data_IF_747950410495
#
_entry.id   IF_747950410495
#
_cell.length_a   1.000
_cell.length_b   1.000
_cell.length_c   1.000
_cell.angle_alpha   90.00
_cell.angle_beta   90.00
_cell.angle_gamma   90.00
#
_symmetry.space_group_name_H-M   'P 1'
#
loop_
_entity.id
_entity.type
_entity.pdbx_description
1 polymer ?
#
# COMPACT_ATOMS: atom_id res chain seq x y z
N UNK A 1 -23.16 -5.75 -7.83
CA UNK A 1 -22.32 -4.44 -8.31
C UNK A 1 -23.48 -4.34 -9.35
N UNK A 2 -23.89 -5.18 -9.95
CA UNK A 2 -24.90 -4.65 -11.58
C UNK A 2 -26.40 -3.78 -10.59
N UNK A 3 -27.04 -3.93 -9.85
CA UNK A 3 -28.02 -3.13 -8.97
C UNK A 3 -27.45 -2.31 -8.60
N UNK A 4 -27.03 -1.93 -8.02
CA UNK A 4 -25.48 -0.84 -7.20
C UNK A 4 -25.98 -0.03 -8.54
N UNK A 5 -24.78 -0.50 -9.71
CA UNK A 5 -24.63 0.62 -10.59
C UNK A 5 -26.20 0.55 -11.54
N UNK A 6 -26.76 0.23 -11.26
CA UNK A 6 -28.18 0.76 -12.14
C UNK A 6 -28.79 2.02 -11.47
N UNK A 7 -28.55 1.91 -10.01
CA UNK A 7 -29.16 2.98 -9.46
C UNK A 7 -28.27 4.44 -9.19
N UNK A 8 -27.04 3.89 -9.38
CA UNK A 8 -25.62 4.71 -8.75
C UNK A 8 -24.47 4.72 -9.98
N UNK A 9 -24.63 5.32 -10.80
CA UNK A 9 -23.26 5.13 -12.43
C UNK A 9 -22.22 5.68 -12.18
N UNK A 10 -21.85 6.34 -10.44
CA UNK A 10 -20.31 6.61 -10.53
C UNK A 10 -19.79 5.54 -9.17
N UNK A 11 -21.11 5.26 -8.58
CA UNK A 11 -20.62 4.07 -7.52
C UNK A 11 -19.42 3.39 -7.47
N UNK A 12 -18.60 3.57 -6.85
CA UNK A 12 -16.95 2.80 -6.73
C UNK A 12 -17.07 1.56 -5.73
N UNK A 13 -17.18 0.16 -6.06
CA UNK A 13 -17.08 -0.74 -5.27
C UNK A 13 -15.54 -1.30 -5.02
N UNK A 14 -15.13 -0.75 -3.49
CA UNK A 14 -13.43 -1.79 -2.91
C UNK A 14 -14.02 -2.51 -2.16
N UNK A 15 -13.37 -3.89 -2.72
CA UNK A 15 -13.07 -4.96 -1.53
C UNK A 15 -12.30 -5.26 -0.80
N UNK A 16 -12.45 -5.49 0.06
CA UNK A 16 -11.33 -5.79 0.92
C UNK A 16 -11.03 -7.49 1.35
N UNK A 17 -10.07 -7.48 0.46
CA UNK A 17 -9.36 -8.75 0.20
C UNK A 17 -7.71 -8.48 0.32
N UNK A 18 -7.71 -9.70 1.11
CA UNK A 18 -6.16 -9.37 1.66
C UNK A 18 -5.20 -10.24 0.88
N UNK A 19 -5.63 -11.21 0.03
CA UNK A 19 -4.84 -11.86 -1.11
C UNK A 19 -5.06 -11.22 -2.49
N UNK A 20 -4.16 -11.49 -3.13
CA UNK A 20 -4.28 -10.90 -4.65
C UNK A 20 -5.94 -11.52 -5.34
N UNK A 21 -6.58 -10.52 -5.50
CA UNK A 21 -7.98 -10.64 -5.87
C UNK A 21 -8.14 -11.48 -7.16
N UNK A 22 -6.81 -11.50 -8.66
CA UNK A 22 -6.96 -12.23 -9.26
C UNK A 22 -7.24 -13.67 -9.06
N UNK A 23 -6.24 -14.10 -8.07
CA UNK A 23 -6.41 -15.69 -8.10
C UNK A 23 -7.11 -16.12 -6.59
N UNK A 24 -7.58 -15.37 -5.73
CA UNK A 24 -8.64 -15.63 -4.57
C UNK A 24 -9.33 -16.48 -4.32
N UNK A 25 -9.67 -17.93 -3.95
CA UNK A 25 -9.93 -19.18 -3.81
C UNK A 25 -11.12 -18.96 -2.66
N UNK A 26 -12.17 -19.47 -2.62
CA UNK A 26 -13.08 -18.84 -1.58
C UNK A 26 -14.17 -20.50 -1.68
N UNK A 27 -14.16 -21.26 -0.81
CA UNK A 27 -15.03 -22.33 -1.08
C UNK A 27 -14.50 -23.20 -1.82
N UNK A 28 -13.50 -23.18 -2.05
CA UNK A 28 -13.36 -24.27 -3.47
C UNK A 28 -13.39 -24.08 -4.83
N UNK A 29 -14.11 -22.18 -4.67
CA UNK A 29 -14.04 -21.91 -6.59
C UNK A 29 -13.16 -20.24 -6.25
N UNK A 30 -12.63 -20.71 -7.54
CA UNK A 30 -11.87 -19.14 -7.70
C UNK A 30 -12.57 -18.17 -7.75
N UNK A 31 -12.97 -17.04 -7.46
CA UNK A 31 -13.40 -15.86 -7.06
C UNK A 31 -13.38 -15.13 -8.56
N UNK A 32 -14.21 -14.37 -8.82
CA UNK A 32 -14.48 -13.56 -10.38
C UNK A 32 -14.34 -11.95 -9.64
N UNK A 33 -13.44 -11.58 -8.58
CA UNK A 33 -13.17 -10.18 -8.35
C UNK A 33 -13.09 -9.10 -9.29
N UNK A 34 -12.20 -9.42 -10.01
CA UNK A 34 -11.19 -9.09 -10.88
C UNK A 34 -11.54 -8.70 -12.58
N UNK A 35 -12.74 -9.17 -13.00
CA UNK A 35 -12.78 -9.28 -14.18
C UNK A 35 -14.35 -8.61 -14.71
N UNK A 36 -14.48 -7.03 -13.95
CA UNK A 36 -15.06 -6.52 -13.99
C UNK A 36 -16.80 -6.59 -13.91
N UNK A 37 -17.04 -7.98 -13.40
CA UNK A 37 -18.69 -7.52 -13.22
C UNK A 37 -18.47 -7.72 -11.28
N UNK A 38 -17.44 -7.96 -10.68
CA UNK A 38 -17.08 -8.12 -9.67
C UNK A 38 -17.16 -6.22 -8.50
N UNK A 39 -15.68 -6.33 -8.41
CA UNK A 39 -14.96 -5.41 -7.85
C UNK A 39 -14.92 -4.28 -8.63
N UNK A 40 -14.59 -2.84 -8.57
CA UNK A 40 -14.35 -1.58 -9.21
C UNK A 40 -12.84 -1.54 -9.05
N UNK A 41 -12.40 -1.70 -7.48
CA UNK A 41 -10.76 -1.86 -6.69
C UNK A 41 -11.18 -2.76 -5.58
N UNK A 42 -9.68 -3.20 -4.98
CA UNK A 42 -9.96 -4.02 -3.94
C UNK A 42 -8.86 -3.10 -2.92
N UNK A 43 -8.61 -3.06 -1.88
CA UNK A 43 -7.52 -3.23 -0.33
C UNK A 43 -6.09 -3.93 -1.12
N UNK A 44 -4.80 -3.29 -1.59
CA UNK A 44 -3.98 -3.73 -2.23
C UNK A 44 -3.01 -4.19 -0.84
N UNK A 45 -3.07 -5.25 0.19
CA UNK A 45 -2.74 -5.93 1.34
C UNK A 45 -1.16 -6.04 0.79
N UNK A 46 -1.26 -6.83 -0.37
CA UNK A 46 0.03 -7.82 -0.92
C UNK A 46 0.67 -6.59 -1.38
N UNK A 47 0.52 -5.26 -1.64
CA UNK A 47 1.73 -3.89 -1.77
C UNK A 47 2.05 -4.06 -0.52
N UNK A 48 1.27 -3.90 0.91
CA UNK A 48 1.68 -3.26 2.20
C UNK A 48 2.88 -4.71 2.59
N UNK A 49 2.59 -5.98 2.31
CA UNK A 49 3.24 -6.80 2.98
C UNK A 49 4.58 -6.97 2.03
N UNK A 50 4.72 -6.84 0.42
CA UNK A 50 5.67 -6.75 -0.08
C UNK A 50 6.54 -5.32 -0.15
N UNK A 51 5.73 -4.16 0.21
CA UNK A 51 6.83 -3.29 0.91
C UNK A 51 7.39 -2.97 1.97
N UNK A 52 6.66 -3.90 2.88
CA UNK A 52 7.31 -4.02 4.52
C UNK A 52 8.19 -5.14 4.53
N UNK A 53 8.11 -6.04 4.03
CA UNK A 53 9.48 -7.12 3.92
C UNK A 53 10.68 -6.69 3.51
N UNK A 54 10.50 -5.95 2.04
CA UNK A 54 11.27 -5.05 1.60
C UNK A 54 12.60 -4.68 2.38
N UNK A 55 11.46 -3.27 2.92
CA UNK A 55 11.83 -2.33 3.33
C UNK A 55 12.70 -2.97 5.08
N UNK A 56 12.37 -3.96 5.83
CA UNK A 56 13.04 -4.73 6.39
C UNK A 56 14.24 -5.34 6.41
N UNK A 57 14.65 -5.77 5.04
CA UNK A 57 15.48 -6.49 4.09
C UNK A 57 14.92 -8.58 4.46
N UNK A 58 13.58 -8.29 4.42
CA UNK A 58 12.98 -9.93 4.77
C UNK A 58 13.17 -10.20 3.02
N UNK A 59 13.39 -9.42 1.97
CA UNK A 59 13.31 -9.55 0.98
C UNK A 59 14.02 -8.86 0.11
N UNK A 60 14.53 -9.02 -1.38
CA UNK A 60 15.77 -8.14 -2.34
C UNK A 60 14.87 -7.09 -2.88
N UNK A 61 15.35 -6.17 -3.53
CA UNK A 61 15.01 -5.35 -4.60
C UNK A 61 14.86 -6.47 -6.07
N UNK A 62 14.79 -7.50 -6.34
CA UNK A 62 14.25 -8.13 -6.83
C UNK A 62 13.06 -8.83 -6.89
N UNK A 63 13.19 -9.50 -5.50
CA UNK A 63 11.90 -10.09 -5.13
C UNK A 63 10.87 -8.70 -5.21
N UNK A 64 10.99 -7.55 -4.88
CA UNK A 64 10.17 -6.56 -5.05
C UNK A 64 9.32 -5.90 -6.25
N UNK A 65 10.66 -6.02 -7.37
CA UNK A 65 10.50 -5.89 -8.82
C UNK A 65 9.67 -7.00 -9.12
N UNK A 66 9.66 -8.21 -8.93
CA UNK A 66 8.78 -9.35 -9.37
C UNK A 66 7.52 -9.63 -8.85
N UNK A 67 7.57 -8.80 -7.49
CA UNK A 67 5.76 -9.23 -7.10
C UNK A 67 5.33 -7.62 -7.73
N UNK A 68 6.25 -6.71 -7.88
CA UNK A 68 5.44 -5.25 -8.95
C UNK A 68 4.72 -5.67 -10.35
N UNK A 69 6.06 -6.30 -10.57
CA UNK A 69 5.41 -6.94 -12.33
C UNK A 69 4.37 -8.01 -12.32
N UNK A 70 4.69 -8.89 -11.25
CA UNK A 70 3.30 -9.76 -11.09
C UNK A 70 2.22 -9.17 -11.37
N UNK A 71 1.97 -7.86 -10.07
CA UNK A 71 0.50 -7.65 -10.00
C UNK A 71 0.22 -6.69 -11.09
N UNK A 72 1.30 -6.18 -12.30
CA UNK A 72 0.77 -5.26 -13.30
C UNK A 72 0.86 -6.43 -14.43
N UNK A 73 0.91 -7.62 -14.68
CA UNK A 73 0.58 -8.80 -15.77
C UNK A 73 -0.59 -9.19 -14.96
N UNK A 74 -1.16 -9.59 -13.67
CA UNK A 74 -2.30 -10.14 -13.12
C UNK A 74 -3.33 -9.61 -13.35
N UNK A 75 -3.24 -8.29 -13.05
CA UNK A 75 -4.77 -7.16 -12.57
C UNK A 75 -4.96 -7.00 -14.13
N UNK A 76 -6.13 -6.75 -14.53
CA UNK A 76 -6.63 -5.64 -15.49
C UNK A 76 -6.44 -4.38 -15.29
N UNK A 77 -5.84 -4.23 -16.34
CA UNK A 77 -5.38 -2.60 -16.28
C UNK A 77 -6.02 -1.49 -15.31
N UNK A 78 -7.52 -1.40 -15.76
CA UNK A 78 -8.29 -0.64 -15.23
C UNK A 78 -8.39 -1.03 -13.59
N UNK A 79 -8.41 -2.33 -12.98
CA UNK A 79 -8.53 -2.59 -11.60
C UNK A 79 -7.07 -2.06 -11.29
N UNK A 80 -5.65 -2.60 -11.59
CA UNK A 80 -4.46 -2.24 -11.51
C UNK A 80 -4.53 -0.74 -10.94
N UNK A 81 -4.57 0.49 -11.91
CA UNK A 81 -5.25 1.40 -11.80
C UNK A 81 -5.87 2.10 -10.26
N UNK A 82 -6.94 1.51 -10.04
CA UNK A 82 -7.89 1.72 -8.99
C UNK A 82 -7.57 0.74 -8.35
N UNK A 83 -6.46 0.32 -7.75
CA UNK A 83 -6.20 -0.48 -6.55
C UNK A 83 -5.74 0.37 -5.47
N UNK A 84 -6.59 -0.03 -4.16
CA UNK A 84 -5.90 1.22 -3.27
C UNK A 84 -4.78 0.57 -2.33
N UNK A 85 -4.02 1.57 -2.70
CA UNK A 85 -2.74 1.22 -2.21
C UNK A 85 -2.87 1.73 -0.58
N UNK A 86 -2.77 0.72 0.19
CA UNK A 86 -2.35 1.31 1.90
C UNK A 86 -1.67 0.46 2.45
N UNK A 87 -1.12 1.11 3.28
CA UNK A 87 0.49 1.07 4.42
C UNK A 87 0.09 0.60 5.52
N UNK A 88 -1.39 1.28 6.32
CA UNK A 88 -1.87 0.87 7.09
C UNK A 88 -3.57 1.07 6.88
N UNK A 89 -4.03 0.07 8.03
CA UNK A 89 -5.54 -0.06 8.08
C UNK A 89 -5.75 0.25 9.84
N UNK A 90 -7.39 -0.32 10.00
CA UNK A 90 -7.98 -0.44 11.35
C UNK A 90 -7.65 -1.81 12.00
N UNK A 91 -6.94 -3.09 10.80
CA UNK A 91 -7.39 -4.58 10.92
C UNK A 91 -5.31 -5.39 10.93
N UNK A 92 -4.72 -4.05 11.10
CA UNK A 92 -3.10 -4.25 10.87
C UNK A 92 -2.50 -3.44 11.66
N UNK A 93 -1.03 -3.53 12.49
CA UNK A 93 -0.54 -2.52 13.15
C UNK A 93 -0.17 -1.29 11.92
N UNK A 94 0.11 -0.02 12.47
CA UNK A 94 0.61 0.78 11.88
C UNK A 94 2.15 0.97 11.04
N UNK A 95 1.92 1.48 10.27
CA UNK A 95 3.18 0.98 9.22
C UNK A 95 4.20 1.69 9.73
N UNK A 96 4.60 2.85 10.57
CA UNK A 96 5.69 4.08 11.60
C UNK A 96 5.81 2.06 12.35
N UNK A 97 4.99 2.31 12.88
CA UNK A 97 5.23 0.76 13.88
C UNK A 97 6.15 -0.59 13.20
N UNK A 98 5.34 -0.89 12.60
CA UNK A 98 5.52 -2.22 11.96
C UNK A 98 7.79 -2.03 11.72
N UNK A 99 7.27 -0.82 10.70
CA UNK A 99 8.73 -1.03 10.41
C UNK A 99 9.79 -0.11 11.71
N UNK A 100 9.93 0.62 12.67
CA UNK A 100 9.99 0.44 13.45
C UNK A 100 10.87 -0.44 14.44
N UNK A 101 9.70 -1.62 14.84
CA UNK A 101 10.04 -2.78 15.46
C UNK A 101 10.23 -3.84 14.83
N UNK A 102 9.82 -3.87 13.15
CA UNK A 102 9.87 -5.18 12.65
C UNK A 102 8.75 -6.31 12.96
N UNK A 103 7.96 -6.09 13.56
CA UNK A 103 6.63 -6.45 13.83
C UNK A 103 5.29 -6.63 12.83
N UNK A 104 5.84 -8.03 12.42
CA UNK A 104 4.48 -7.52 10.93
C UNK A 104 3.42 -8.69 11.86
N UNK A 105 3.80 -9.79 11.44
CA UNK A 105 2.96 -11.21 11.60
C UNK A 105 3.75 -11.49 12.98
N UNK A 106 4.18 -11.62 13.73
CA UNK A 106 4.52 -12.40 15.08
C UNK A 106 4.99 -11.16 15.71
N UNK A 107 2.96 -10.78 16.40
CA UNK A 107 2.75 -10.06 17.25
C UNK A 107 2.78 -10.43 18.63
N UNK A 108 3.42 -9.45 19.75
CA UNK A 108 3.23 -10.24 21.58
C UNK A 108 1.92 -10.07 21.48
N UNK A 109 1.56 -10.90 22.63
CA UNK A 109 -0.11 -10.60 22.95
C UNK A 109 -0.68 -9.03 23.82
N UNK A 110 -2.03 -9.38 23.42
CA UNK A 110 -2.55 -7.96 23.61
C UNK A 110 -2.37 -7.18 24.62
N UNK A 111 -2.37 -8.43 26.09
CA UNK A 111 -1.25 -7.18 27.11
C UNK A 111 0.35 -7.06 26.76
N UNK A 112 0.82 -7.39 26.35
CA UNK A 112 2.14 -6.92 26.46
C UNK A 112 2.56 -6.17 25.21
N UNK A 113 1.19 -6.01 24.38
CA UNK A 113 1.29 -4.55 23.32
C UNK A 113 1.45 -3.57 23.69
N UNK A 114 0.08 -3.60 24.74
CA UNK A 114 0.02 -2.49 25.98
C UNK A 114 0.58 -1.49 26.33
N UNK A 115 1.73 -2.73 26.72
CA UNK A 115 2.74 -2.13 27.82
C UNK A 115 4.29 -1.80 26.37
N UNK A 116 4.24 -2.73 25.51
CA UNK A 116 5.07 -1.86 24.00
C UNK A 116 5.72 -0.67 24.54
N UNK A 117 7.25 -0.02 24.65
CA UNK A 117 7.43 0.38 24.63
C UNK A 117 7.84 1.15 23.48
N UNK A 118 7.94 1.91 22.41
CA UNK A 118 8.68 1.98 21.06
C UNK A 118 9.93 3.44 21.40
N UNK A 119 10.89 2.94 21.51
CA UNK A 119 11.89 3.60 22.12
C UNK A 119 12.44 4.59 20.79
N UNK A 120 13.21 5.89 21.08
CA UNK A 120 13.39 7.10 19.93
C UNK A 120 14.58 6.61 19.04
N UNK A 121 15.34 5.64 19.62
CA UNK A 121 16.20 4.72 18.03
C UNK A 121 15.32 4.17 17.09
N UNK A 122 14.67 2.75 18.07
CA UNK A 122 13.06 2.66 16.61
C UNK A 122 12.41 3.28 15.94
N UNK A 123 11.62 4.84 16.89
CA UNK A 123 11.13 5.30 16.08
C UNK A 123 11.99 6.53 14.70
N UNK A 124 13.36 6.96 15.17
CA UNK A 124 14.08 6.77 14.18
C UNK A 124 14.24 6.17 13.04
N UNK A 125 14.74 5.43 12.99
CA UNK A 125 14.16 4.01 11.91
C UNK A 125 12.96 3.91 11.55
N UNK A 126 11.95 3.43 12.02
CA UNK A 126 10.83 3.49 11.88
C UNK A 126 10.18 4.74 10.40
N UNK A 127 10.08 6.17 11.05
CA UNK A 127 10.58 7.65 10.48
C UNK A 127 11.37 7.13 9.47
N UNK A 128 12.21 6.93 8.90
CA UNK A 128 12.91 7.03 7.99
C UNK A 128 12.49 5.83 7.07
N UNK A 129 12.28 4.57 7.52
CA UNK A 129 11.79 3.55 6.77
C UNK A 129 10.28 4.03 5.83
N UNK A 130 9.28 4.72 7.23
CA UNK A 130 8.00 5.23 6.81
C UNK A 130 8.05 5.69 5.22
N UNK A 131 9.25 6.84 5.52
CA UNK A 131 9.38 7.81 4.11
C UNK A 131 9.52 7.28 2.99
N UNK A 132 10.42 5.75 2.95
CA UNK A 132 10.48 5.22 1.77
C UNK A 132 9.27 4.31 1.37
N UNK A 133 8.34 3.46 2.20
CA UNK A 133 7.37 3.09 2.01
C UNK A 133 6.64 4.16 1.69
N UNK A 134 5.70 5.42 1.78
CA UNK A 134 5.44 6.30 1.45
C UNK A 134 5.24 6.54 -0.16
N UNK A 135 6.81 6.61 -0.07
CA UNK A 135 7.21 7.25 -1.82
C UNK A 135 6.92 6.19 -2.48
N UNK A 136 7.11 4.54 -2.05
CA UNK A 136 6.72 3.35 -3.29
C UNK A 136 5.31 3.65 -3.35
N UNK A 137 4.00 3.61 -2.11
CA UNK A 137 2.89 3.84 -1.97
C UNK A 137 2.44 5.11 -3.03
N UNK A 138 3.23 5.94 -3.45
CA UNK A 138 2.68 7.20 -4.22
C UNK A 138 3.60 7.08 -5.39
N UNK A 139 4.29 5.85 -5.98
CA UNK A 139 5.03 5.94 -7.08
C UNK A 139 4.58 5.03 -7.81
N UNK A 140 4.06 4.13 -7.42
CA UNK A 140 3.68 2.78 -7.65
C UNK A 140 2.05 3.41 -8.66
N UNK A 141 1.26 2.61 -9.27
CA UNK A 141 0.03 2.36 -9.94
C UNK A 141 -0.61 2.44 -9.26
N UNK A 142 -2.24 2.66 -9.11
CA UNK A 142 -3.27 2.32 -7.80
C UNK A 142 -2.89 4.15 -7.48
N UNK A 143 -4.20 3.92 -6.18
CA UNK A 143 -4.46 5.00 -5.46
C UNK A 143 -4.49 5.28 -3.86
N UNK A 144 -3.21 6.03 -3.54
CA UNK A 144 -2.61 5.91 -2.78
C UNK A 144 -3.50 6.06 -1.10
N UNK A 145 -3.51 5.41 -0.24
CA UNK A 145 -4.84 5.33 1.12
C UNK A 145 -3.73 5.18 2.32
N UNK A 146 -4.05 6.68 2.98
CA UNK A 146 -3.45 6.91 3.70
C UNK A 146 -4.42 6.38 5.11
N UNK A 147 -4.24 6.12 5.85
CA UNK A 147 -4.72 5.70 7.01
C UNK A 147 -4.37 6.75 8.15
N UNK A 148 -5.70 7.36 8.52
CA UNK A 148 -5.75 8.61 9.63
C UNK A 148 -4.60 8.41 10.42
N UNK A 149 -3.65 9.37 10.46
CA UNK A 149 -2.47 9.34 11.70
C UNK A 149 -1.45 9.01 11.08
N UNK A 150 -0.95 8.64 9.65
CA UNK A 150 0.40 7.82 9.57
C UNK A 150 0.59 9.10 8.89
N UNK A 151 -0.02 10.15 8.43
CA UNK A 151 0.39 11.27 7.78
C UNK A 151 1.78 12.05 8.80
N UNK A 152 0.86 11.68 9.95
CA UNK A 152 2.16 12.22 11.09
C UNK A 152 2.57 11.66 12.01
N UNK A 153 3.23 10.50 11.46
CA UNK A 153 3.65 9.08 12.53
C UNK A 153 3.19 8.69 13.60
N UNK A 154 1.75 8.89 13.56
CA UNK A 154 1.53 8.15 14.79
C UNK A 154 1.54 6.52 15.08
N UNK A 155 2.12 5.74 16.24
CA UNK A 155 2.10 4.45 16.40
C UNK A 155 1.19 3.82 16.81
N UNK A 156 0.86 2.21 16.82
CA UNK A 156 -0.05 1.59 17.34
C UNK A 156 -0.10 -0.23 16.73
N UNK A 157 -0.14 -0.67 17.35
CA UNK A 157 -0.05 -2.20 17.20
C UNK A 157 -1.23 -2.53 16.37
N UNK A 158 -1.76 -4.03 17.09
CA UNK A 158 -3.21 -4.16 16.58
C UNK A 158 -4.38 -3.24 17.26
N UNK A 159 -5.40 -3.78 17.14
CA UNK A 159 -6.49 -3.40 17.31
C UNK A 159 -6.64 -3.89 19.00
N UNK A 160 -6.38 -2.69 19.79
CA UNK A 160 -6.94 -1.47 19.47
C UNK A 160 -6.47 -0.60 19.10
N UNK A 161 -5.21 -0.78 19.36
CA UNK A 161 -4.00 0.42 19.35
C UNK A 161 -3.55 1.04 18.12
N UNK A 162 -3.74 0.57 17.37
CA UNK A 162 -3.72 1.44 16.15
C UNK A 162 -4.79 2.05 15.89
N UNK A 163 -5.61 1.97 16.21
CA UNK A 163 -7.19 2.66 16.48
C UNK A 163 -7.32 4.13 17.63
N UNK A 164 -6.21 4.53 18.20
CA UNK A 164 -5.73 5.85 18.70
C UNK A 164 -6.23 6.88 18.31
N UNK A 165 -6.91 7.80 19.08
CA UNK A 165 -7.29 9.47 18.97
C UNK A 165 -6.76 9.86 17.75
N UNK A 166 -6.77 10.88 17.00
CA UNK A 166 -5.57 11.40 15.98
C UNK A 166 -4.98 12.66 16.78
N UNK A 167 -3.96 12.39 16.60
CA UNK A 167 -3.15 13.83 17.29
C UNK A 167 -1.66 14.28 16.35
N UNK A 168 -1.34 15.62 16.30
CA UNK A 168 -0.82 15.84 15.17
C UNK A 168 0.99 15.65 15.82
N UNK A 169 1.61 14.68 16.11
CA UNK A 169 3.08 15.36 16.68
C UNK A 169 4.29 14.57 15.60
N UNK A 170 4.40 14.57 14.40
CA UNK A 170 5.34 14.82 13.85
C UNK A 170 4.92 15.62 12.91
N UNK A 171 5.39 16.58 12.12
CA UNK A 171 4.71 17.93 11.60
C UNK A 171 5.68 17.75 10.51
N UNK A 172 6.82 16.95 10.90
CA UNK A 172 8.36 17.01 9.29
C UNK A 172 7.63 15.95 8.49
N UNK A 173 6.78 14.33 9.19
CA UNK A 173 6.82 13.34 8.23
C UNK A 173 5.13 14.11 7.35
N UNK A 174 4.51 15.06 8.31
CA UNK A 174 3.13 15.40 7.65
C UNK A 174 3.80 16.23 6.02
N UNK A 175 4.56 16.99 6.55
CA UNK A 175 5.32 17.94 5.20
C UNK A 175 5.74 17.26 4.03
N UNK A 176 5.90 15.67 4.16
CA UNK A 176 6.68 15.25 3.57
C UNK A 176 5.67 14.53 2.76
N UNK A 177 4.47 14.05 3.75
CA UNK A 177 2.93 13.52 3.02
C UNK A 177 2.05 14.39 2.13
N UNK A 178 2.26 15.88 2.48
CA UNK A 178 1.93 17.04 1.79
C UNK A 178 2.59 17.07 0.20
N UNK A 179 3.80 16.89 0.44
CA UNK A 179 4.48 17.03 -1.30
C UNK A 179 4.59 15.95 -2.03
N UNK A 180 4.58 14.62 -1.33
CA UNK A 180 4.02 13.53 -2.17
C UNK A 180 2.62 13.54 -3.05
N UNK A 181 1.92 14.04 -2.21
CA UNK A 181 0.47 14.23 -2.81
C UNK A 181 0.37 15.36 -3.56
N UNK A 182 0.98 16.42 -3.02
CA UNK A 182 1.33 17.78 -4.49
C UNK A 182 1.58 17.45 -5.69
N UNK A 183 3.21 16.32 -5.30
CA UNK A 183 3.42 15.52 -6.55
C UNK A 183 2.34 15.19 -7.48
N UNK A 184 2.08 13.89 -6.82
CA UNK A 184 1.26 13.24 -7.53
C UNK A 184 0.23 13.68 -8.21
N UNK A 185 -0.50 14.53 -7.62
CA UNK A 185 -1.35 15.23 -7.99
C UNK A 185 -1.64 16.27 -9.02
N UNK A 186 -0.36 16.54 -9.21
CA UNK A 186 0.57 17.60 -10.69
C UNK A 186 0.36 16.49 -11.49
N UNK A 187 1.39 15.71 -11.70
CA UNK A 187 2.55 14.75 -12.12
C UNK A 187 1.53 14.13 -12.85
N UNK A 188 0.68 13.98 -13.92
CA UNK A 188 -0.28 13.06 -14.73
C UNK A 188 0.23 11.77 -14.63
N UNK A 189 1.71 11.75 -15.00
CA UNK A 189 2.29 10.46 -15.52
C UNK A 189 2.46 9.90 -14.15
N UNK A 190 2.18 10.09 -13.12
CA UNK A 190 1.87 9.17 -11.70
C UNK A 190 0.68 8.67 -11.23
N UNK A 191 -0.84 9.78 -11.99
CA UNK A 191 -1.73 9.27 -11.69
C UNK A 191 -2.05 7.65 -12.71
N UNK A 192 -2.07 8.00 -14.65
CA UNK A 192 -2.32 7.24 -15.60
C UNK A 192 -0.95 6.82 -16.39
N UNK A 193 -0.02 6.98 -15.89
CA UNK A 193 1.47 6.49 -16.67
C UNK A 193 1.63 5.27 -16.51
N UNK A 194 2.48 4.64 -17.47
CA UNK A 194 2.92 3.25 -17.43
C UNK A 194 4.51 3.34 -16.13
N UNK A 195 4.11 2.17 -15.62
CA UNK A 195 5.23 1.87 -15.13
C UNK A 195 6.43 0.89 -14.99
N UNK A 196 7.84 0.90 -15.15
CA UNK A 196 8.87 -0.14 -15.51
C UNK A 196 9.34 -0.07 -14.02
N UNK A 197 9.88 -1.25 -13.50
CA UNK A 197 10.28 -1.58 -12.61
C UNK A 197 12.04 -2.24 -12.58
N UNK A 198 12.72 -1.68 -11.88
CA UNK A 198 14.06 -2.21 -12.39
C UNK A 198 15.11 -2.42 -10.73
N UNK A 199 15.27 -3.73 -10.49
CA UNK A 199 16.63 -3.93 -9.33
C UNK A 199 18.30 -4.00 -9.94
N UNK A 200 18.65 -2.83 -9.79
CA UNK A 200 20.05 -2.46 -10.18
C UNK A 200 20.94 -3.55 -9.35
N UNK A 201 20.43 -3.62 -8.20
CA UNK A 201 21.44 -4.09 -7.22
C UNK A 201 20.51 -4.75 -5.95
N UNK A 202 20.87 -5.31 -5.35
CA UNK A 202 19.47 -6.46 -4.48
C UNK A 202 19.03 -5.88 -3.16
N UNK A 203 19.87 -4.46 -2.94
CA UNK A 203 18.95 -3.09 -1.99
C UNK A 203 18.60 -2.11 -2.83
N UNK A 204 18.57 -2.02 -4.19
CA UNK A 204 18.32 -1.08 -5.15
C UNK A 204 16.76 -0.87 -5.35
N UNK A 205 15.72 -0.42 -5.49
CA UNK A 205 14.62 -0.46 -6.23
C UNK A 205 14.36 0.87 -7.07
N UNK A 206 14.24 0.29 -8.38
CA UNK A 206 13.76 1.37 -9.50
C UNK A 206 12.40 1.74 -9.78
N UNK A 207 11.97 2.87 -10.02
CA UNK A 207 10.73 2.49 -10.22
C UNK A 207 10.67 3.82 -11.49
N UNK A 208 10.64 3.56 -12.58
CA UNK A 208 10.22 4.57 -13.78
C UNK A 208 8.70 4.65 -13.98
N UNK A 209 7.97 5.74 -14.05
CA UNK A 209 7.27 5.63 -14.56
C UNK A 209 7.02 7.20 -16.05
N UNK A 210 6.06 6.46 -16.84
CA UNK A 210 5.83 7.45 -18.57
C UNK A 210 4.95 7.39 -18.92
N UNK A 211 4.36 8.18 -20.00
CA UNK A 211 3.48 8.44 -20.98
C UNK A 211 3.57 7.84 -22.15
N UNK A 212 3.43 7.15 -23.10
CA UNK A 212 3.15 6.70 -24.00
C UNK A 212 2.45 7.41 -25.14
N UNK A 213 2.92 8.00 -26.07
CA UNK A 213 1.98 8.57 -27.26
C UNK A 213 1.51 8.05 -27.80
N UNK A 214 2.75 6.72 -28.03
CA UNK A 214 1.72 5.79 -29.36
C UNK A 214 0.97 5.15 -28.51
N UNK A 215 -0.47 4.78 -29.14
CA UNK A 215 -1.49 4.36 -28.81
C UNK A 215 -1.15 2.43 -28.90
N UNK A 216 -0.62 2.12 -27.97
CA UNK A 216 -0.20 0.52 -27.86
C UNK A 216 -1.80 -0.37 -28.06
N UNK A 217 -1.44 -0.72 -29.12
CA UNK A 217 -2.57 -1.97 -29.29
C UNK A 217 -1.67 -3.33 -28.89
N UNK A 218 -2.14 -4.10 -26.94
CA UNK A 218 -1.88 -5.00 -26.73
C UNK A 218 -3.10 -5.77 -26.51
#
# INVERSE_FOLDING_TARGET
RSELKKKFKNYTLIGEVWEDVTTKESYGTKRKYALGKGLDSAMNYPLKVNVTDYLLGNQSAKDMKTFLISQQCNYPKPLYYALMNLLSSHDIPRIRTTLATGMNENLPSREQQAEYVITSKMDQKGKALTRLAMAVQFFVPGMPCIYYGDEYGMHGLMDPFNRGAFFENDKETYQEVLRLTSLRNREKVLQTGYALYMAPTENVLAILRFISEKKDVF
#
